data_IF_880126204219
#
_entry.id   IF_880126204219
#
_cell.length_a   1.000
_cell.length_b   1.000
_cell.length_c   1.000
_cell.angle_alpha   90.00
_cell.angle_beta   90.00
_cell.angle_gamma   90.00
#
_symmetry.space_group_name_H-M   'P 1'
#
loop_
_entity.id
_entity.type
_entity.pdbx_description
1 polymer ?
#
# COMPACT_ATOMS: atom_id res chain seq x y z
N UNK A 1 -10.16 18.56 -5.93
CA UNK A 1 -11.62 18.07 -5.43
C UNK A 1 -11.51 16.70 -5.12
N UNK A 2 -12.25 15.49 -4.57
CA UNK A 2 -12.55 14.21 -5.12
C UNK A 2 -14.00 14.00 -4.95
N UNK A 3 -13.99 13.13 -5.26
CA UNK A 3 -15.58 12.83 -5.15
C UNK A 3 -16.86 12.83 -3.96
N UNK A 4 -16.05 12.81 -3.12
CA UNK A 4 -16.57 13.49 -1.69
C UNK A 4 -16.22 14.78 -1.25
N UNK A 5 -15.55 15.65 -1.63
CA UNK A 5 -15.00 16.79 -1.43
C UNK A 5 -13.84 17.31 -1.64
N UNK A 6 -13.46 18.47 -1.31
CA UNK A 6 -12.83 19.50 -1.33
C UNK A 6 -11.54 19.12 0.29
N UNK A 7 -10.15 19.72 -0.38
CA UNK A 7 -9.39 19.72 1.00
C UNK A 7 -9.54 20.74 1.92
N UNK A 8 -10.74 21.34 1.83
CA UNK A 8 -10.86 22.15 2.69
C UNK A 8 -11.63 21.54 3.31
N UNK A 9 -12.95 21.49 3.47
CA UNK A 9 -13.89 20.30 3.76
C UNK A 9 -13.17 19.09 4.29
N UNK A 10 -12.47 18.31 3.73
CA UNK A 10 -12.14 17.53 4.73
C UNK A 10 -10.92 17.89 5.96
N UNK A 11 -9.89 19.04 5.86
CA UNK A 11 -9.62 19.39 6.79
C UNK A 11 -10.74 19.99 8.02
N UNK A 12 -11.67 20.21 7.66
CA UNK A 12 -12.93 21.21 8.69
C UNK A 12 -13.55 20.29 9.12
N UNK A 13 -13.79 19.06 8.38
CA UNK A 13 -14.58 17.25 8.85
C UNK A 13 -13.10 17.12 10.39
N UNK A 14 -12.19 17.09 9.81
CA UNK A 14 -10.61 16.84 11.57
C UNK A 14 -10.82 17.86 12.53
N UNK A 15 -11.01 18.80 11.92
CA UNK A 15 -11.03 20.03 12.66
C UNK A 15 -12.31 19.90 13.92
N UNK A 16 -13.51 19.77 13.28
CA UNK A 16 -14.98 19.16 13.95
C UNK A 16 -14.78 17.96 14.89
N UNK A 17 -13.96 17.09 14.33
CA UNK A 17 -14.13 16.00 14.78
C UNK A 17 -13.36 15.88 16.33
N UNK A 18 -12.23 17.03 16.41
CA UNK A 18 -11.19 17.27 17.39
C UNK A 18 -11.90 18.07 18.24
N UNK A 19 -13.09 18.98 17.70
CA UNK A 19 -13.50 19.92 18.75
C UNK A 19 -14.52 19.09 19.49
N UNK A 20 -14.78 17.75 18.87
CA UNK A 20 -15.70 16.84 19.60
C UNK A 20 -15.16 15.77 20.17
N UNK A 21 -13.85 15.77 20.77
CA UNK A 21 -13.16 14.74 21.24
C UNK A 21 -13.44 13.51 20.70
N UNK A 22 -13.68 13.81 19.25
CA UNK A 22 -13.50 12.69 18.40
C UNK A 22 -12.34 12.09 17.71
N UNK A 23 -11.25 11.10 17.86
CA UNK A 23 -10.04 10.51 17.16
C UNK A 23 -10.43 10.54 15.51
N UNK A 24 -9.02 11.01 14.95
CA UNK A 24 -9.14 10.71 13.61
C UNK A 24 -8.13 9.98 12.95
N UNK A 25 -8.46 9.05 11.89
CA UNK A 25 -7.40 7.71 11.79
C UNK A 25 -7.78 7.56 10.16
N UNK A 26 -6.53 8.10 9.40
CA UNK A 26 -6.71 8.02 8.00
C UNK A 26 -6.15 6.54 7.29
N UNK A 27 -6.95 5.89 6.39
CA UNK A 27 -7.03 4.52 6.01
C UNK A 27 -5.58 5.04 4.55
N UNK A 28 -4.62 4.47 4.85
CA UNK A 28 -3.57 4.31 4.00
C UNK A 28 -3.51 2.85 3.26
N UNK A 29 -3.78 3.22 1.87
CA UNK A 29 -3.20 2.19 0.81
C UNK A 29 -1.56 2.29 0.37
N UNK A 30 -0.53 2.07 0.62
CA UNK A 30 0.43 1.82 0.17
C UNK A 30 0.97 0.84 -0.46
N UNK A 31 0.20 -0.22 -0.69
CA UNK A 31 0.85 -1.56 -1.62
C UNK A 31 0.64 -1.08 -2.95
N UNK A 32 -0.31 -0.66 -3.92
CA UNK A 32 -0.36 -0.89 -4.92
C UNK A 32 -1.32 0.70 -5.58
N UNK A 33 -0.81 1.02 -6.72
CA UNK A 33 -1.62 1.92 -7.19
C UNK A 33 -2.90 1.43 -8.43
N UNK A 34 -3.72 2.70 -8.53
CA UNK A 34 -4.98 2.48 -9.36
C UNK A 34 -4.73 3.48 -10.20
N UNK A 35 -5.08 3.52 -11.65
CA UNK A 35 -5.79 5.23 -11.96
C UNK A 35 -4.72 5.67 -12.65
N UNK A 36 -3.51 4.77 -13.18
CA UNK A 36 -2.34 6.29 -13.68
C UNK A 36 -3.15 6.87 -15.00
N UNK A 37 -2.51 7.87 -15.47
CA UNK A 37 -2.83 8.37 -16.43
C UNK A 37 -2.29 9.02 -17.90
N UNK A 38 -1.78 8.05 -17.88
CA UNK A 38 -0.57 7.38 -19.10
C UNK A 38 0.04 5.81 -19.15
N UNK A 39 -0.26 5.71 -20.23
CA UNK A 39 0.37 3.92 -20.05
C UNK A 39 1.96 4.14 -20.83
N UNK A 40 2.58 3.00 -20.17
CA UNK A 40 3.77 2.62 -20.93
C UNK A 40 4.04 1.19 -21.55
N UNK A 41 4.57 0.86 -22.19
CA UNK A 41 5.09 -0.45 -22.86
C UNK A 41 7.05 -0.95 -21.95
N UNK A 42 6.14 -2.18 -21.44
CA UNK A 42 7.08 -3.07 -20.46
C UNK A 42 7.57 -4.23 -21.21
N UNK A 43 8.70 -5.11 -20.75
CA UNK A 43 9.06 -6.80 -21.14
C UNK A 43 8.25 -6.51 -19.47
N UNK A 44 7.35 -8.06 -19.74
CA UNK A 44 7.34 -8.43 -18.90
C UNK A 44 6.71 -10.69 -18.77
N UNK A 45 6.29 -11.02 -17.49
CA UNK A 45 6.38 -12.47 -17.59
C UNK A 45 4.99 -12.63 -16.88
N UNK A 46 4.11 -13.79 -17.15
CA UNK A 46 3.01 -14.10 -16.46
C UNK A 46 2.99 -15.04 -15.35
N UNK A 47 2.83 -14.82 -14.38
CA UNK A 47 2.89 -16.12 -12.87
C UNK A 47 1.77 -16.07 -12.84
N UNK A 48 1.68 -17.65 -11.67
CA UNK A 48 0.17 -17.93 -11.95
C UNK A 48 -0.17 -17.44 -10.30
N UNK A 49 -1.46 -17.21 -10.58
CA UNK A 49 -2.45 -16.72 -9.39
C UNK A 49 -2.58 -17.41 -8.04
N UNK A 50 -2.50 -18.73 -8.05
CA UNK A 50 -1.86 -19.50 -6.92
C UNK A 50 -0.28 -20.01 -6.65
N UNK A 51 0.49 -19.73 -7.35
CA UNK A 51 1.69 -19.29 -6.87
C UNK A 51 2.78 -18.70 -7.76
N UNK A 52 2.66 -17.02 -6.67
CA UNK A 52 3.45 -16.17 -7.39
C UNK A 52 4.75 -16.00 -7.89
N UNK A 53 5.75 -17.47 -7.43
CA UNK A 53 6.80 -18.21 -7.79
C UNK A 53 7.03 -18.98 -8.95
N UNK A 54 5.37 -19.16 -9.32
CA UNK A 54 5.99 -19.80 -10.81
C UNK A 54 5.21 -18.58 -12.01
N UNK A 55 6.57 -18.71 -12.47
CA UNK A 55 6.46 -18.34 -14.07
C UNK A 55 5.65 -19.13 -15.35
N UNK A 56 4.34 -18.82 -15.96
CA UNK A 56 3.82 -19.35 -16.52
C UNK A 56 3.97 -19.46 -17.90
N UNK A 57 4.54 -17.81 -18.29
CA UNK A 57 4.81 -17.22 -19.49
C UNK A 57 6.13 -17.20 -20.17
N UNK A 58 6.34 -17.22 -21.37
CA UNK A 58 8.17 -16.68 -22.06
C UNK A 58 7.88 -14.96 -21.70
N UNK A 59 8.66 -14.19 -21.54
CA UNK A 59 8.80 -12.74 -21.92
C UNK A 59 8.20 -12.11 -22.81
N UNK A 60 7.04 -11.28 -22.70
CA UNK A 60 6.32 -10.43 -23.26
C UNK A 60 6.12 -9.20 -23.74
N UNK A 61 6.00 -8.30 -24.55
CA UNK A 61 5.75 -7.15 -24.43
C UNK A 61 4.53 -6.17 -24.27
N UNK A 62 4.18 -5.96 -22.52
CA UNK A 62 2.60 -5.46 -22.21
C UNK A 62 2.79 -3.75 -22.12
N UNK A 63 1.45 -3.20 -22.65
CA UNK A 63 1.41 -1.97 -22.07
C UNK A 63 0.40 -1.89 -20.69
N UNK A 64 0.71 -1.05 -19.85
CA UNK A 64 0.28 -1.31 -18.39
C UNK A 64 0.14 0.51 -18.41
N UNK A 65 -1.09 0.54 -17.36
CA UNK A 65 -1.22 1.83 -16.59
C UNK A 65 -0.46 1.99 -15.40
N UNK A 66 0.79 2.68 -15.54
CA UNK A 66 2.46 2.49 -14.66
C UNK A 66 2.78 4.04 -14.37
N UNK A 67 1.96 4.61 -15.96
CA UNK A 67 2.93 6.21 -15.38
C UNK A 67 1.48 6.90 -14.55
N UNK A 68 1.88 7.61 -13.60
CA UNK A 68 1.10 8.70 -12.92
C UNK A 68 1.85 9.90 -12.69
N UNK A 69 1.45 11.20 -13.49
CA UNK A 69 1.72 12.51 -13.70
C UNK A 69 1.32 13.46 -13.14
N UNK A 70 -0.10 13.17 -12.08
CA UNK A 70 -0.76 13.82 -11.74
C UNK A 70 -1.13 15.29 -12.03
N UNK A 71 -1.45 15.41 -13.46
CA UNK A 71 -1.65 16.62 -14.07
C UNK A 71 -2.61 18.20 -12.86
N UNK A 72 -3.70 17.19 -12.38
CA UNK A 72 -4.21 17.82 -11.18
C UNK A 72 -3.84 18.61 -10.27
N UNK A 73 -2.40 18.23 -9.77
CA UNK A 73 -1.16 18.96 -9.10
C UNK A 73 -0.77 20.33 -9.21
N UNK A 74 -1.29 20.71 -10.57
CA UNK A 74 -0.46 22.02 -10.95
C UNK A 74 0.68 22.66 -10.49
N UNK A 75 1.65 21.75 -10.57
CA UNK A 75 3.11 21.88 -9.98
C UNK A 75 2.77 22.01 -8.42
N UNK A 76 1.96 21.88 -7.87
CA UNK A 76 1.56 22.29 -6.07
C UNK A 76 2.37 20.57 -5.66
N UNK A 77 2.46 20.38 -4.36
CA UNK A 77 3.43 19.50 -3.49
C UNK A 77 4.45 18.79 -3.74
N UNK A 78 4.39 17.50 -4.42
CA UNK A 78 5.28 16.75 -4.87
C UNK A 78 5.66 16.69 -6.14
N UNK A 79 6.25 17.34 -6.99
CA UNK A 79 7.06 16.66 -8.56
C UNK A 79 7.37 15.10 -9.08
N UNK A 80 6.81 14.66 -7.73
CA UNK A 80 7.55 12.85 -8.02
C UNK A 80 6.45 12.82 -9.26
N UNK A 81 7.01 11.78 -10.11
CA UNK A 81 5.84 11.10 -11.28
C UNK A 81 6.35 9.66 -11.00
N UNK A 82 5.23 9.43 -10.42
CA UNK A 82 5.24 7.21 -10.77
C UNK A 82 5.54 6.84 -12.01
N UNK A 83 6.59 6.11 -12.36
CA UNK A 83 7.09 5.41 -13.52
C UNK A 83 7.05 3.77 -13.13
N UNK A 84 6.90 3.03 -14.75
CA UNK A 84 6.90 1.71 -14.22
C UNK A 84 8.65 0.88 -13.53
N UNK A 85 8.98 1.63 -13.07
CA UNK A 85 10.66 1.14 -12.74
C UNK A 85 10.50 1.18 -11.20
N UNK A 86 9.23 2.07 -10.92
CA UNK A 86 8.73 2.00 -9.11
C UNK A 86 7.21 1.21 -8.67
N UNK A 87 7.52 -0.32 -9.72
CA UNK A 87 6.49 -1.31 -9.62
C UNK A 87 7.33 -2.46 -9.49
N UNK A 88 6.29 -3.54 -9.06
CA UNK A 88 7.05 -4.74 -9.62
C UNK A 88 6.63 -5.41 -10.74
N UNK A 89 5.03 -5.37 -10.95
CA UNK A 89 4.01 -6.53 -11.63
C UNK A 89 3.05 -5.09 -11.76
N UNK A 90 1.61 -5.80 -12.65
CA UNK A 90 0.54 -5.61 -12.37
C UNK A 90 -0.72 -6.37 -12.89
N UNK A 91 -2.10 -6.33 -13.16
CA UNK A 91 -2.66 -7.30 -13.49
C UNK A 91 -3.42 -7.36 -14.52
N UNK A 92 -3.15 -6.49 -15.44
CA UNK A 92 -3.91 -5.95 -16.59
C UNK A 92 -2.94 -5.21 -17.69
N UNK A 93 -2.89 -6.20 -19.12
CA UNK A 93 -2.25 -5.38 -20.45
C UNK A 93 -3.57 -5.04 -21.46
N UNK A 94 -3.31 -3.62 -21.70
CA UNK A 94 -3.92 -2.44 -22.01
C UNK A 94 -3.95 -2.91 -24.19
N UNK A 95 -3.21 -3.60 -24.20
CA UNK A 95 -3.14 -4.32 -25.70
C UNK A 95 -4.13 -5.54 -26.08
N UNK A 96 -3.18 -6.67 -25.18
CA UNK A 96 -4.26 -7.78 -25.52
C UNK A 96 -5.96 -7.85 -24.13
N UNK A 97 -6.00 -7.13 -23.73
CA UNK A 97 -6.96 -7.00 -23.03
C UNK A 97 -7.23 -8.03 -21.83
N UNK A 98 -5.49 -8.89 -21.64
CA UNK A 98 -5.83 -9.45 -20.56
C UNK A 98 -5.65 -9.38 -19.04
N UNK A 99 -6.47 -10.05 -18.75
CA UNK A 99 -6.06 -10.32 -16.74
C UNK A 99 -5.33 -11.48 -16.76
N UNK A 100 -3.56 -11.19 -16.15
CA UNK A 100 -2.67 -11.98 -15.60
C UNK A 100 -2.10 -11.40 -14.68
N UNK A 101 -1.41 -11.32 -13.89
CA UNK A 101 -0.23 -11.26 -13.32
C UNK A 101 1.12 -10.97 -13.63
N UNK A 102 1.07 -9.84 -14.55
CA UNK A 102 2.14 -9.60 -15.22
C UNK A 102 3.47 -8.69 -13.92
N UNK A 103 4.59 -10.06 -13.92
CA UNK A 103 5.60 -9.50 -13.24
C UNK A 103 6.50 -8.63 -14.14
N UNK A 104 7.04 -7.60 -14.04
CA UNK A 104 7.74 -6.82 -14.90
C UNK A 104 9.34 -7.41 -15.05
N UNK A 105 9.62 -7.07 -16.06
CA UNK A 105 11.34 -7.71 -16.42
C UNK A 105 12.60 -6.92 -15.55
N UNK A 106 13.54 -7.92 -14.78
CA UNK A 106 13.97 -7.64 -13.87
C UNK A 106 13.51 -6.90 -12.79
N UNK A 107 12.42 -7.06 -12.24
CA UNK A 107 11.59 -7.32 -11.08
C UNK A 107 11.73 -8.43 -9.77
N UNK A 108 11.70 -8.16 -8.65
CA UNK A 108 11.74 -9.56 -7.93
C UNK A 108 10.25 -9.03 -6.95
N UNK A 109 9.41 -9.88 -6.83
CA UNK A 109 8.45 -9.93 -5.47
C UNK A 109 9.90 -10.18 -4.16
N UNK A 110 8.88 -8.75 -3.22
CA UNK A 110 9.74 -8.72 -2.14
C UNK A 110 9.61 -9.96 -1.41
N UNK A 111 10.59 -10.70 -0.75
CA UNK A 111 10.58 -11.66 0.06
C UNK A 111 10.19 -11.94 1.57
N UNK A 112 10.78 -10.39 1.91
CA UNK A 112 9.78 -10.42 3.38
C UNK A 112 8.41 -9.78 3.91
N UNK A 113 7.67 -10.65 2.86
CA UNK A 113 5.69 -10.44 2.70
C UNK A 113 5.10 -11.41 3.09
N UNK A 114 4.30 -12.05 3.31
CA UNK A 114 3.11 -13.38 3.54
C UNK A 114 3.42 -14.33 2.54
N UNK A 115 4.07 -15.56 3.07
CA UNK A 115 4.05 -16.38 2.15
C UNK A 115 2.97 -17.43 1.55
N UNK A 116 1.72 -16.80 1.52
CA UNK A 116 0.41 -17.21 0.88
C UNK A 116 0.64 -16.98 -0.86
N UNK A 117 -0.07 -18.42 -1.51
CA UNK A 117 0.36 -18.34 -3.25
C UNK A 117 1.81 -18.04 -3.25
N UNK A 118 3.01 -18.92 -2.39
CA UNK A 118 4.40 -18.91 -2.49
C UNK A 118 4.64 -17.76 -2.17
N UNK A 119 4.22 -16.73 -2.69
CA UNK A 119 4.90 -15.45 -2.51
C UNK A 119 3.62 -14.04 -2.32
N UNK A 120 3.01 -13.45 -1.24
CA UNK A 120 1.82 -12.87 -1.67
C UNK A 120 2.40 -11.23 -1.37
N UNK A 121 3.37 -10.59 -2.04
CA UNK A 121 3.91 -9.10 -2.39
C UNK A 121 2.55 -8.48 -3.66
N UNK A 122 2.61 -9.18 -4.92
CA UNK A 122 1.48 -8.73 -5.19
C UNK A 122 0.19 -9.11 -4.83
N UNK A 123 -0.88 -8.05 -4.67
CA UNK A 123 -2.29 -8.35 -4.37
C UNK A 123 -2.96 -7.81 -5.59
N UNK A 124 -2.99 -6.54 -6.16
CA UNK A 124 -3.63 -5.97 -7.32
C UNK A 124 -3.10 -4.90 -7.59
N UNK A 125 -3.43 -4.36 -8.96
CA UNK A 125 -3.15 -3.12 -9.42
C UNK A 125 -1.70 -2.78 -10.22
N UNK A 126 -1.49 -1.83 -10.13
CA UNK A 126 0.57 -1.48 -10.43
C UNK A 126 1.15 -1.67 -8.70
N UNK A 127 2.00 -2.98 -8.35
CA UNK A 127 2.24 -3.18 -7.44
C UNK A 127 3.20 -2.24 -7.40
N UNK A 128 3.75 -2.03 -5.94
CA UNK A 128 4.66 -1.04 -5.40
C UNK A 128 6.21 -1.75 -5.03
N UNK A 129 7.05 -1.28 -5.55
CA UNK A 129 8.57 -2.25 -5.30
C UNK A 129 8.79 -0.84 -4.28
N UNK A 130 8.84 -1.39 -2.87
CA UNK A 130 9.52 -1.07 -1.53
C UNK A 130 11.30 -1.65 -1.41
N UNK A 131 11.61 -1.94 -2.46
CA UNK A 131 12.75 -1.90 -2.78
C UNK A 131 14.04 -0.82 -3.43
N UNK A 132 12.70 0.09 -3.92
CA UNK A 132 13.24 1.06 -4.65
C UNK A 132 13.15 2.15 -3.70
N UNK A 133 14.41 2.44 -3.55
CA UNK A 133 14.92 3.82 -2.55
C UNK A 133 14.39 4.59 -3.03
N UNK A 134 13.84 5.90 -3.92
CA UNK A 134 12.81 6.38 -4.72
C UNK A 134 11.37 6.25 -3.98
N UNK A 135 10.73 5.14 -4.21
CA UNK A 135 9.82 4.95 -3.68
C UNK A 135 9.78 5.20 -2.36
N UNK A 136 10.30 4.35 -1.56
CA UNK A 136 10.60 4.93 0.11
C UNK A 136 10.26 5.89 0.83
N UNK A 137 11.31 6.96 0.32
CA UNK A 137 11.78 8.27 0.38
C UNK A 137 10.36 9.19 -0.09
N UNK A 138 9.83 9.20 -1.29
CA UNK A 138 8.30 9.87 -1.84
C UNK A 138 7.43 9.01 -0.92
N UNK A 139 6.90 7.86 -0.24
CA UNK A 139 5.80 7.78 0.49
C UNK A 139 6.17 8.00 1.86
N UNK A 140 7.73 8.58 2.40
CA UNK A 140 8.12 9.20 3.89
C UNK A 140 7.42 10.65 4.05
N UNK A 141 8.05 11.44 2.29
CA UNK A 141 7.69 12.67 2.53
C UNK A 141 6.41 12.98 2.34
N UNK A 142 5.70 12.04 1.30
CA UNK A 142 4.39 12.19 1.02
C UNK A 142 3.62 11.92 2.82
N UNK A 143 4.01 10.84 3.55
CA UNK A 143 3.13 10.67 4.72
C UNK A 143 3.15 11.89 6.03
N UNK A 144 4.51 11.99 5.94
CA UNK A 144 5.22 13.65 6.81
C UNK A 144 4.25 14.65 6.53
N UNK A 145 4.00 15.39 5.14
CA UNK A 145 2.86 16.04 4.42
C UNK A 145 1.65 15.64 4.70
N UNK A 146 1.11 14.79 4.41
CA UNK A 146 -0.05 14.28 5.33
C UNK A 146 -0.18 14.43 6.47
N UNK A 147 0.28 14.29 7.57
CA UNK A 147 0.46 14.41 8.70
C UNK A 147 -0.23 15.60 9.51
N UNK A 148 0.95 16.34 8.35
CA UNK A 148 1.43 18.14 9.15
C UNK A 148 -0.03 18.86 8.88
N UNK A 149 -0.36 18.53 7.19
CA UNK A 149 -1.32 19.36 7.14
C UNK A 149 -2.55 18.53 7.59
N UNK A 150 -2.77 17.57 7.96
CA UNK A 150 -4.46 17.28 8.49
C UNK A 150 -4.50 17.20 10.29
N UNK A 151 -3.12 16.88 10.91
CA UNK A 151 -3.16 17.08 12.00
C UNK A 151 -4.07 15.41 12.80
N UNK A 152 -4.25 14.66 11.99
CA UNK A 152 -5.09 13.28 12.64
C UNK A 152 -3.97 12.82 13.52
N UNK A 153 -4.92 11.66 14.29
CA UNK A 153 -4.30 10.86 15.36
C UNK A 153 -3.55 9.63 15.04
N UNK A 154 -4.38 9.01 14.11
CA UNK A 154 -3.57 8.19 13.91
C UNK A 154 -3.74 7.30 12.45
N UNK A 155 -3.70 5.87 12.20
CA UNK A 155 -3.49 5.13 10.95
C UNK A 155 -3.85 3.80 10.78
N UNK A 156 -5.21 3.79 10.02
CA UNK A 156 -5.01 2.32 10.01
C UNK A 156 -4.11 1.76 8.07
N UNK A 157 -3.45 0.95 8.52
CA UNK A 157 -2.71 0.52 7.26
C UNK A 157 -2.96 -0.71 6.75
N UNK A 158 -3.70 -0.53 5.01
CA UNK A 158 -4.06 -1.15 4.37
C UNK A 158 -3.38 -2.34 4.02
N UNK A 159 -3.34 -3.45 3.83
CA UNK A 159 -3.13 -4.74 3.31
C UNK A 159 -1.47 -5.05 3.54
N UNK A 160 -1.42 -4.60 5.41
CA UNK A 160 0.36 -5.08 5.69
C UNK A 160 1.01 -6.38 5.20
N UNK A 161 0.15 -7.68 5.10
CA UNK A 161 0.75 -8.80 4.94
C UNK A 161 1.60 -8.42 3.46
N UNK A 162 1.04 -7.59 2.38
CA UNK A 162 1.94 -7.94 1.18
C UNK A 162 3.01 -6.55 1.06
N UNK A 163 3.36 -6.21 2.57
CA UNK A 163 4.79 -5.04 1.93
C UNK A 163 5.15 -5.38 3.22
N UNK A 164 6.61 -5.52 3.52
CA UNK A 164 7.89 -5.87 4.30
C UNK A 164 8.12 -5.09 5.48
N UNK A 165 7.63 -5.89 6.75
CA UNK A 165 7.65 -5.34 7.91
C UNK A 165 8.42 -4.38 8.59
N UNK A 166 9.70 -4.38 7.86
CA UNK A 166 10.63 -3.55 8.22
C UNK A 166 10.26 -2.04 7.81
N UNK A 167 9.64 -2.20 6.36
CA UNK A 167 9.59 -0.79 5.48
C UNK A 167 8.80 0.11 6.78
N UNK A 168 7.83 -0.80 7.03
CA UNK A 168 6.58 -0.56 7.84
C UNK A 168 6.76 0.12 9.45
N UNK A 169 7.91 -0.72 10.16
CA UNK A 169 8.55 -0.14 11.22
C UNK A 169 9.10 1.01 10.97
N UNK A 170 10.25 1.01 9.74
CA UNK A 170 10.67 2.20 9.59
C UNK A 170 10.03 3.69 9.56
N UNK A 171 9.05 3.09 8.78
CA UNK A 171 8.12 4.83 8.39
C UNK A 171 7.62 4.98 9.40
N UNK A 172 6.78 4.07 10.46
CA UNK A 172 6.11 4.71 11.49
C UNK A 172 7.14 6.00 12.45
N UNK A 173 8.23 5.44 12.70
CA UNK A 173 9.45 5.43 13.46
C UNK A 173 9.32 6.89 13.07
N UNK A 174 9.97 7.07 11.81
CA UNK A 174 10.67 8.19 11.33
C UNK A 174 9.20 9.47 10.76
N UNK A 175 7.74 8.75 11.48
CA UNK A 175 6.59 9.53 10.71
C UNK A 175 6.01 10.34 12.14
N UNK A 176 6.65 9.63 13.25
CA UNK A 176 6.75 9.75 14.63
C UNK A 176 7.85 10.59 15.31
N UNK A 177 9.23 10.63 14.79
CA UNK A 177 9.93 11.35 15.00
C UNK A 177 9.65 12.50 14.44
N UNK A 178 9.47 12.94 13.27
CA UNK A 178 9.39 13.94 12.58
C UNK A 178 7.87 14.78 13.07
N UNK A 179 7.45 14.40 13.29
CA UNK A 179 5.44 15.11 13.19
C UNK A 179 5.57 15.15 15.05
N UNK A 180 6.56 14.20 15.36
CA UNK A 180 6.47 14.31 17.46
C UNK A 180 5.15 14.69 17.62
N UNK A 181 4.75 13.03 17.00
CA UNK A 181 3.01 12.63 17.28
C UNK A 181 3.18 11.29 17.80
N UNK A 182 2.59 10.65 18.42
CA UNK A 182 2.40 9.30 18.72
C UNK A 182 1.71 8.63 18.09
N UNK A 183 1.09 8.70 17.06
CA UNK A 183 -0.40 8.37 15.76
C UNK A 183 -0.06 6.89 16.33
N UNK A 184 -1.77 6.85 16.85
CA UNK A 184 -1.68 5.27 17.23
C UNK A 184 -1.40 4.18 15.53
N UNK A 185 -1.45 3.54 15.76
CA UNK A 185 -1.45 2.53 14.24
C UNK A 185 -2.03 1.29 13.94
N UNK A 186 -2.97 1.02 13.40
CA UNK A 186 -3.98 -0.64 12.99
C UNK A 186 -3.22 -1.01 11.78
N UNK A 187 -2.78 -1.90 11.29
CA UNK A 187 -2.58 -2.33 10.51
C UNK A 187 -3.66 -3.94 10.07
N UNK A 188 -4.09 -3.68 8.75
CA UNK A 188 -4.77 -4.74 8.68
C UNK A 188 -3.94 -6.26 7.79
N UNK A 189 -3.67 -7.12 8.71
CA UNK A 189 -3.33 -8.62 8.52
C UNK A 189 -4.56 -9.37 8.30
N UNK A 190 -4.94 -9.66 7.28
CA UNK A 190 -5.92 -10.54 7.21
C UNK A 190 -5.92 -11.59 6.91
N UNK A 191 -5.59 -12.97 8.17
CA UNK A 191 -5.63 -13.98 8.61
C UNK A 191 -6.31 -14.61 9.61
N UNK A 192 -6.69 -16.05 10.04
CA UNK A 192 -6.97 -16.41 10.55
C UNK A 192 -5.72 -16.87 11.88
N UNK A 193 -5.17 -17.03 11.08
CA UNK A 193 -3.47 -17.33 11.95
C UNK A 193 -3.04 -16.63 13.17
N UNK A 194 -3.40 -16.89 14.08
CA UNK A 194 -2.58 -15.82 15.58
C UNK A 194 -1.38 -15.68 15.97
N UNK A 195 -0.85 -17.03 14.70
CA UNK A 195 1.12 -17.36 15.18
C UNK A 195 1.87 -15.90 13.85
N UNK A 196 0.64 -15.96 12.53
CA UNK A 196 1.27 -15.12 11.79
C UNK A 196 1.45 -13.83 12.24
N UNK A 197 -0.37 -13.37 13.14
CA UNK A 197 -0.12 -11.73 13.64
C UNK A 197 0.79 -11.83 14.88
N UNK A 198 1.35 -12.47 15.43
CA UNK A 198 2.21 -12.28 16.58
C UNK A 198 3.50 -12.38 15.94
N UNK A 199 3.95 -12.88 14.65
CA UNK A 199 5.11 -12.75 14.12
C UNK A 199 5.40 -11.55 14.10
N UNK A 200 3.97 -10.66 12.95
CA UNK A 200 4.26 -9.50 12.41
C UNK A 200 4.40 -8.54 13.68
N UNK A 201 3.69 -8.19 14.56
CA UNK A 201 3.81 -7.68 15.67
C UNK A 201 5.06 -7.04 16.37
N UNK A 202 5.90 -8.52 16.58
CA UNK A 202 7.08 -9.17 16.85
C UNK A 202 8.18 -8.20 15.82
N UNK A 203 8.18 -8.28 14.62
CA UNK A 203 9.26 -7.89 13.34
C UNK A 203 8.81 -6.60 13.20
N UNK A 204 7.66 -5.72 13.83
CA UNK A 204 7.68 -4.02 13.87
C UNK A 204 7.99 -3.84 14.98
N UNK A 205 8.31 -4.87 15.79
CA UNK A 205 8.75 -4.33 17.66
C UNK A 205 7.35 -3.72 18.17
N UNK A 206 6.04 -3.86 17.76
CA UNK A 206 4.86 -3.13 18.29
C UNK A 206 4.64 -1.84 18.18
N UNK A 207 5.31 -1.21 17.10
CA UNK A 207 5.34 -0.31 16.14
C UNK A 207 3.14 0.16 15.34
N UNK A 208 3.20 -1.30 15.45
CA UNK A 208 1.55 -1.10 14.78
C UNK A 208 0.41 -2.68 15.40
N UNK A 209 0.04 -1.73 16.05
CA UNK A 209 -1.46 -3.28 16.09
C UNK A 209 -1.95 -3.71 14.88
N UNK A 210 -2.66 -4.69 15.26
CA UNK A 210 -3.17 -5.42 14.17
C UNK A 210 -4.82 -5.80 14.51
N UNK A 211 -5.96 -6.06 13.63
CA UNK A 211 -7.15 -6.21 13.66
C UNK A 211 -7.04 -7.54 14.36
N UNK A 212 -8.10 -8.27 14.98
CA UNK A 212 -8.11 -9.29 15.90
C UNK A 212 -8.85 -10.19 14.81
N UNK A 213 -8.56 -10.27 13.51
CA UNK A 213 -9.33 -11.23 12.60
C UNK A 213 -9.38 -12.30 12.93
N UNK A 214 -8.50 -13.58 14.10
CA UNK A 214 -9.42 -14.68 14.45
C UNK A 214 -10.67 -14.61 15.30
N UNK A 215 -10.53 -13.17 16.37
CA UNK A 215 -11.53 -13.11 17.05
C UNK A 215 -12.70 -12.83 16.02
N UNK A 216 -12.61 -12.03 14.95
CA UNK A 216 -13.89 -12.16 13.59
C UNK A 216 -14.39 -13.71 13.32
N UNK A 217 -13.15 -14.31 12.77
CA UNK A 217 -13.44 -15.42 12.25
C UNK A 217 -14.50 -16.50 13.62
N UNK A 218 -14.31 -16.50 14.77
CA UNK A 218 -14.92 -16.97 15.87
C UNK A 218 -16.10 -16.33 16.02
N UNK A 219 -16.47 -15.27 15.75
CA UNK A 219 -17.80 -14.37 15.93
C UNK A 219 -18.79 -14.83 14.62
N UNK A 220 -18.23 -14.70 13.59
CA UNK A 220 -19.07 -15.21 12.59
C UNK A 220 -19.34 -16.17 12.55
N UNK A 221 -18.35 -17.40 13.12
CA UNK A 221 -18.71 -18.87 13.35
C UNK A 221 -19.79 -19.09 14.16
N UNK A 222 -20.06 -18.16 15.54
CA UNK A 222 -20.80 -18.38 16.54
C UNK A 222 -21.94 -17.86 16.15
N UNK A 223 -22.04 -17.23 15.22
CA UNK A 223 -23.76 -16.30 14.89
C UNK A 223 -24.24 -17.11 13.61
N UNK A 224 -23.66 -18.21 13.64
CA UNK A 224 -24.16 -19.06 11.97
C UNK A 224 -25.06 -20.57 13.40
#
# INVERSE_FOLDING_TARGET
KTKYGSKDEYLECIEVLKQNDIESYADIVLNHKMGADKLQTIPATKVDWGNHNLQISNQETVRVATKFTFPGRKHKYSEFEWNWTHFDGIDYDENSKEHAIFKFKDKNWNNAVDEEFGNYDYLMGADIDFTNQEVVEECTKWGKWYIDITQIDGLRLDAVKHIPADFYKKWIKDLREQTKKELFTVGEYWTGDVQKLHRYITETEGEISLFDVPLHYKLSSASK
#
